data_IF_035810061941
#
_entry.id   IF_035810061941
#
_cell.length_a   1.000
_cell.length_b   1.000
_cell.length_c   1.000
_cell.angle_alpha   90.00
_cell.angle_beta   90.00
_cell.angle_gamma   90.00
#
_symmetry.space_group_name_H-M   'P 1'
#
loop_
_entity.id
_entity.type
_entity.pdbx_description
1 polymer ?
#
# COMPACT_ATOMS: atom_id res chain seq x y z
N UNK A 1 -76.62 -57.06 82.36
CA UNK A 1 -77.90 -57.68 81.19
C UNK A 1 -77.26 -56.30 79.91
N UNK A 2 -77.62 -56.82 78.58
CA UNK A 2 -77.10 -56.38 77.60
C UNK A 2 -78.51 -56.01 76.49
N UNK A 3 -78.70 -54.72 75.71
CA UNK A 3 -78.82 -54.20 74.81
C UNK A 3 -80.72 -53.81 75.05
N UNK A 4 -80.18 -52.02 73.90
CA UNK A 4 -81.68 -51.63 73.59
C UNK A 4 -81.40 -50.26 72.85
N UNK A 5 -81.14 -50.27 71.67
CA UNK A 5 -81.64 -49.72 70.83
C UNK A 5 -81.75 -47.93 70.85
N UNK A 6 -80.84 -47.38 70.25
CA UNK A 6 -81.62 -45.55 70.09
C UNK A 6 -81.86 -46.38 68.14
N UNK A 7 -82.79 -45.53 67.45
CA UNK A 7 -83.28 -45.43 66.48
C UNK A 7 -84.30 -44.33 66.45
N UNK A 8 -84.02 -43.33 65.68
CA UNK A 8 -83.69 -42.22 65.18
C UNK A 8 -84.68 -41.01 64.97
N UNK A 9 -83.98 -39.97 64.67
CA UNK A 9 -85.10 -39.05 63.49
C UNK A 9 -84.03 -37.47 62.57
N UNK A 10 -83.73 -37.80 61.95
CA UNK A 10 -82.73 -37.10 60.66
C UNK A 10 -83.75 -35.67 60.57
N UNK A 11 -83.03 -34.13 60.84
CA UNK A 11 -83.35 -33.50 59.76
C UNK A 11 -82.21 -33.01 58.78
N UNK A 12 -82.56 -32.71 58.11
CA UNK A 12 -81.91 -32.47 56.55
C UNK A 12 -81.02 -31.46 56.69
N UNK A 13 -79.40 -31.22 56.47
CA UNK A 13 -79.03 -30.01 55.86
C UNK A 13 -78.95 -29.08 54.70
N UNK A 14 -79.50 -27.83 54.80
CA UNK A 14 -79.41 -27.82 53.00
C UNK A 14 -78.06 -27.16 52.89
N UNK A 15 -77.21 -27.57 51.67
CA UNK A 15 -75.72 -27.41 51.58
C UNK A 15 -76.22 -25.48 50.63
N UNK A 16 -75.57 -24.67 50.49
CA UNK A 16 -75.08 -23.40 49.92
C UNK A 16 -74.63 -23.99 48.81
N UNK A 17 -74.85 -23.65 47.78
CA UNK A 17 -74.08 -23.61 46.54
C UNK A 17 -73.13 -22.48 46.24
N UNK A 18 -71.52 -22.72 46.37
CA UNK A 18 -71.12 -21.71 45.90
C UNK A 18 -70.86 -21.77 44.81
N UNK A 19 -70.93 -21.01 44.07
CA UNK A 19 -70.60 -20.28 42.43
C UNK A 19 -69.51 -20.05 42.15
N UNK A 20 -68.29 -20.32 41.92
CA UNK A 20 -67.29 -20.07 41.98
C UNK A 20 -67.11 -18.87 40.22
N UNK A 21 -67.28 -18.07 40.50
CA UNK A 21 -66.95 -16.77 39.86
C UNK A 21 -65.22 -17.08 39.19
N UNK A 22 -65.12 -17.68 37.62
CA UNK A 22 -64.05 -17.67 37.10
C UNK A 22 -63.43 -16.16 37.27
N UNK A 23 -62.17 -16.21 37.65
CA UNK A 23 -61.37 -14.83 37.79
C UNK A 23 -60.51 -14.53 36.57
N UNK A 24 -61.56 -13.52 35.21
CA UNK A 24 -61.11 -13.32 34.06
C UNK A 24 -60.15 -12.64 34.33
N UNK A 25 -59.64 -11.16 35.25
CA UNK A 25 -58.33 -10.65 35.47
C UNK A 25 -57.38 -11.45 35.34
N UNK A 26 -56.88 -12.25 35.79
CA UNK A 26 -55.38 -13.11 35.95
C UNK A 26 -55.46 -13.78 34.36
N UNK A 27 -56.44 -14.19 33.85
CA UNK A 27 -56.50 -14.74 32.02
C UNK A 27 -55.65 -13.52 31.35
N UNK A 28 -56.70 -12.62 31.52
CA UNK A 28 -56.32 -11.52 30.52
C UNK A 28 -54.85 -10.66 31.17
N UNK A 29 -54.40 -11.07 32.57
CA UNK A 29 -52.83 -10.44 32.62
C UNK A 29 -51.75 -11.64 32.38
N UNK A 30 -52.05 -12.63 31.81
CA UNK A 30 -51.22 -13.47 31.58
C UNK A 30 -51.17 -13.58 30.23
N UNK A 31 -52.18 -13.23 29.08
CA UNK A 31 -51.85 -13.04 27.60
C UNK A 31 -51.45 -11.68 27.48
N UNK A 32 -51.47 -10.96 27.98
CA UNK A 32 -50.55 -9.48 28.25
C UNK A 32 -49.60 -9.64 28.79
N UNK A 33 -48.99 -10.15 29.21
CA UNK A 33 -47.44 -10.74 29.53
C UNK A 33 -46.98 -11.74 29.16
N UNK A 34 -47.21 -12.41 27.95
CA UNK A 34 -47.62 -13.31 26.89
C UNK A 34 -46.83 -12.61 25.59
N UNK A 35 -47.60 -11.73 24.95
CA UNK A 35 -48.15 -10.97 24.14
C UNK A 35 -46.62 -9.88 24.04
N UNK A 36 -46.66 -9.00 25.53
CA UNK A 36 -45.31 -8.49 25.90
C UNK A 36 -43.93 -8.94 25.89
N UNK A 37 -43.86 -10.68 25.87
CA UNK A 37 -42.84 -11.21 25.83
C UNK A 37 -42.74 -11.64 24.41
N UNK A 38 -43.67 -11.96 23.94
CA UNK A 38 -43.29 -12.40 22.48
C UNK A 38 -42.76 -10.86 21.10
N UNK A 39 -43.07 -9.66 21.57
CA UNK A 39 -43.38 -8.77 21.35
C UNK A 39 -41.68 -7.54 21.50
N UNK A 40 -41.00 -8.26 22.80
CA UNK A 40 -39.68 -7.70 23.58
C UNK A 40 -38.81 -9.11 23.03
N UNK A 41 -38.77 -10.53 22.58
CA UNK A 41 -38.48 -11.26 21.74
C UNK A 41 -38.01 -11.34 20.21
N UNK A 42 -39.36 -10.62 19.45
CA UNK A 42 -39.08 -9.92 18.09
C UNK A 42 -38.42 -8.44 17.96
N UNK A 43 -38.52 -7.80 18.96
CA UNK A 43 -37.87 -6.62 18.66
C UNK A 43 -36.29 -6.51 19.21
N UNK A 44 -36.11 -7.56 19.83
CA UNK A 44 -34.61 -7.80 20.41
C UNK A 44 -33.88 -8.35 19.21
N UNK A 45 -34.44 -9.34 18.59
CA UNK A 45 -34.27 -10.30 17.19
C UNK A 45 -34.05 -9.46 15.92
N UNK A 46 -35.23 -8.13 15.69
CA UNK A 46 -34.85 -7.32 14.96
C UNK A 46 -33.49 -6.11 15.56
N UNK A 47 -33.60 -5.87 16.15
CA UNK A 47 -32.53 -5.10 16.53
C UNK A 47 -31.00 -5.69 16.61
N UNK A 48 -30.99 -6.81 16.78
CA UNK A 48 -29.49 -7.75 17.01
C UNK A 48 -29.53 -7.78 15.30
N UNK A 49 -30.54 -8.51 14.24
CA UNK A 49 -30.38 -8.29 12.97
C UNK A 49 -30.27 -6.82 12.06
N UNK A 50 -30.83 -5.86 12.86
CA UNK A 50 -30.28 -4.49 12.15
C UNK A 50 -29.14 -3.84 12.98
N UNK A 51 -28.64 -4.27 13.09
CA UNK A 51 -26.85 -3.74 13.87
C UNK A 51 -26.20 -4.17 12.62
N UNK A 52 -25.98 -3.02 11.79
CA UNK A 52 -24.81 -2.58 10.65
C UNK A 52 -23.68 -2.61 11.57
N UNK A 53 -22.62 -3.57 11.40
CA UNK A 53 -21.39 -3.25 12.00
C UNK A 53 -20.75 -2.18 11.01
N UNK A 54 -20.47 -1.12 11.17
CA UNK A 54 -19.40 -0.16 10.09
C UNK A 54 -18.34 -1.40 9.75
N UNK A 55 -18.47 -1.36 7.84
CA UNK A 55 -18.11 -2.30 6.38
C UNK A 55 -16.37 -1.88 7.04
N UNK A 56 -16.00 -3.08 7.62
CA UNK A 56 -14.50 -3.26 7.23
C UNK A 56 -13.81 -3.27 6.15
N UNK A 57 -13.48 -2.12 5.87
CA UNK A 57 -12.82 -1.82 4.50
C UNK A 57 -11.61 -2.41 4.13
N UNK A 58 -11.16 -3.35 3.59
CA UNK A 58 -10.06 -3.85 2.93
C UNK A 58 -9.81 -2.54 2.33
N UNK A 59 -8.57 -1.85 2.38
CA UNK A 59 -8.85 -0.80 1.58
C UNK A 59 -6.94 -1.56 0.75
N UNK A 60 -7.33 -1.89 -0.48
CA UNK A 60 -6.36 -2.63 -1.85
C UNK A 60 -5.77 -1.03 -1.75
N UNK A 61 -4.31 -0.88 -1.29
CA UNK A 61 -3.45 0.14 -1.71
C UNK A 61 -3.20 0.33 -3.06
N UNK A 62 -2.94 0.46 -4.16
CA UNK A 62 -2.16 0.13 -5.73
C UNK A 62 -0.97 0.49 -5.13
N UNK A 63 -0.07 -0.24 -5.33
CA UNK A 63 1.31 -0.21 -5.36
C UNK A 63 1.93 0.51 -6.98
N UNK A 64 2.59 1.64 -6.22
CA UNK A 64 3.34 2.44 -7.93
C UNK A 64 5.26 2.50 -7.47
N UNK A 65 5.46 2.56 -8.57
CA UNK A 65 6.88 2.45 -9.05
C UNK A 65 7.58 3.72 -9.49
N UNK A 66 8.23 4.77 -8.99
CA UNK A 66 8.21 6.08 -9.64
C UNK A 66 9.75 6.57 -8.83
N UNK A 67 9.94 7.14 -9.39
CA UNK A 67 11.37 7.72 -9.11
C UNK A 67 11.76 9.38 -9.53
N UNK A 68 12.38 9.94 -8.83
CA UNK A 68 13.02 11.53 -8.88
C UNK A 68 14.18 11.93 -9.06
N UNK A 69 15.02 12.61 -10.61
CA UNK A 69 16.17 12.64 -10.28
C UNK A 69 16.38 13.66 -9.59
N UNK A 70 17.36 13.84 -8.81
CA UNK A 70 18.38 14.85 -7.84
C UNK A 70 19.40 15.25 -8.70
N UNK A 71 19.52 16.16 -9.10
CA UNK A 71 20.90 17.35 -9.09
C UNK A 71 21.02 18.28 -9.14
N UNK A 72 22.30 18.59 -9.54
CA UNK A 72 22.52 20.55 -9.44
C UNK A 72 23.59 20.37 -10.51
N UNK A 73 23.32 22.09 -11.17
CA UNK A 73 23.93 22.36 -12.42
C UNK A 73 24.11 23.64 -12.25
N UNK A 74 25.62 23.90 -12.16
CA UNK A 74 26.00 25.66 -12.16
C UNK A 74 26.61 25.76 -13.32
N UNK A 75 25.40 26.35 -13.98
CA UNK A 75 25.66 26.85 -15.16
C UNK A 75 26.97 28.28 -15.19
N UNK A 76 27.05 28.97 -14.03
CA UNK A 76 28.97 29.43 -14.45
C UNK A 76 29.95 28.54 -14.25
N UNK A 77 30.26 27.76 -13.84
CA UNK A 77 31.33 26.39 -13.80
C UNK A 77 31.07 25.53 -14.93
N UNK A 78 29.86 25.20 -15.61
CA UNK A 78 29.44 24.28 -16.29
C UNK A 78 29.54 22.82 -15.48
N UNK A 79 29.19 22.95 -13.96
CA UNK A 79 29.41 21.62 -13.15
C UNK A 79 28.26 21.09 -13.14
N UNK A 80 27.84 19.80 -13.36
CA UNK A 80 27.32 19.26 -12.61
C UNK A 80 27.27 18.34 -11.46
N UNK A 81 26.30 18.09 -10.18
CA UNK A 81 26.88 17.43 -9.13
C UNK A 81 26.11 16.80 -8.37
N UNK A 82 26.07 16.05 -7.53
CA UNK A 82 25.11 15.55 -6.51
C UNK A 82 24.18 14.82 -7.86
N UNK A 83 24.05 13.62 -8.53
CA UNK A 83 23.76 13.00 -9.57
C UNK A 83 23.18 12.23 -8.81
N UNK A 84 22.02 11.76 -8.75
CA UNK A 84 21.58 10.34 -7.81
C UNK A 84 19.78 10.85 -8.01
N UNK A 85 19.35 9.63 -7.71
CA UNK A 85 17.39 9.23 -7.93
C UNK A 85 16.64 9.09 -6.80
N UNK A 86 15.79 9.44 -5.97
CA UNK A 86 15.06 9.50 -4.77
C UNK A 86 13.88 8.27 -5.54
N UNK A 87 13.97 6.87 -5.30
CA UNK A 87 12.23 6.23 -4.94
C UNK A 87 11.80 6.73 -4.23
N UNK A 88 10.36 7.37 -5.51
CA UNK A 88 9.03 8.09 -4.82
C UNK A 88 7.87 7.32 -4.77
N UNK A 89 7.88 5.96 -5.27
CA UNK A 89 7.03 5.19 -4.90
C UNK A 89 6.98 4.42 -3.86
N UNK A 90 6.00 3.25 -3.80
CA UNK A 90 5.46 2.63 -2.43
C UNK A 90 5.98 1.53 -1.95
N UNK A 91 6.97 1.04 -2.61
CA UNK A 91 7.93 -0.05 -2.02
C UNK A 91 9.45 0.07 -3.04
N UNK A 92 10.24 -1.36 -1.88
CA UNK A 92 11.71 -1.19 -2.12
C UNK A 92 11.80 -1.32 -4.33
N UNK A 93 12.59 -0.58 -4.48
CA UNK A 93 13.04 -0.69 -6.22
C UNK A 93 14.07 -0.33 -6.56
N UNK A 94 14.36 -0.94 -7.84
CA UNK A 94 15.98 -0.68 -7.92
C UNK A 94 15.84 0.12 -8.81
N UNK A 95 17.15 0.77 -8.85
CA UNK A 95 17.37 1.82 -10.29
C UNK A 95 18.09 1.85 -11.34
N UNK A 96 17.98 2.40 -12.02
CA UNK A 96 18.93 2.51 -13.58
C UNK A 96 18.99 3.42 -14.19
N UNK A 97 19.65 4.04 -14.28
CA UNK A 97 20.39 5.84 -14.75
C UNK A 97 21.19 5.70 -16.14
N UNK A 98 20.79 6.52 -17.48
CA UNK A 98 21.09 6.66 -17.97
C UNK A 98 21.28 7.71 -18.61
N UNK A 99 22.82 8.21 -19.14
CA UNK A 99 23.22 9.82 -19.24
C UNK A 99 23.31 9.95 -20.15
N UNK A 100 22.48 11.08 -21.08
CA UNK A 100 22.55 11.41 -22.70
C UNK A 100 23.07 12.65 -22.72
N UNK A 101 24.02 12.80 -24.21
CA UNK A 101 25.04 14.29 -23.73
C UNK A 101 24.67 14.76 -25.14
N UNK A 102 24.72 15.97 -25.03
CA UNK A 102 23.90 16.36 -26.43
C UNK A 102 24.89 17.81 -26.48
N UNK A 103 24.65 18.92 -27.48
CA UNK A 103 25.00 20.04 -27.14
C UNK A 103 24.17 21.12 -27.77
N UNK A 104 24.12 22.59 -26.90
CA UNK A 104 23.25 23.23 -26.94
C UNK A 104 24.10 24.76 -27.56
N UNK A 105 23.16 25.65 -27.92
CA UNK A 105 23.86 26.85 -28.37
C UNK A 105 23.43 27.64 -27.29
N UNK A 106 24.06 29.17 -26.93
CA UNK A 106 23.66 30.32 -26.00
C UNK A 106 21.87 30.55 -25.70
N UNK A 107 21.12 29.92 -26.82
CA UNK A 107 20.10 29.53 -26.52
C UNK A 107 18.97 28.51 -25.64
N UNK A 108 19.90 27.58 -25.58
CA UNK A 108 19.43 26.43 -24.56
C UNK A 108 18.78 25.93 -26.01
N UNK A 109 19.11 25.90 -26.71
CA UNK A 109 18.21 24.73 -28.02
C UNK A 109 19.70 23.83 -28.16
N UNK A 110 18.95 22.56 -28.64
CA UNK A 110 19.79 21.39 -28.81
C UNK A 110 20.04 21.53 -30.35
N UNK A 111 21.44 21.86 -30.94
CA UNK A 111 22.15 21.31 -32.12
C UNK A 111 23.09 20.42 -32.35
N UNK A 112 23.39 20.28 -33.57
CA UNK A 112 23.93 19.18 -33.97
C UNK A 112 25.58 18.72 -33.01
N UNK A 113 26.57 18.02 -33.79
CA UNK A 113 27.64 18.02 -33.22
C UNK A 113 27.51 16.18 -32.23
N UNK A 114 28.49 16.02 -32.21
CA UNK A 114 28.98 15.24 -30.98
C UNK A 114 29.44 15.65 -29.94
N UNK A 115 28.66 14.90 -28.77
CA UNK A 115 29.27 14.90 -27.72
C UNK A 115 29.44 13.89 -26.86
N UNK A 116 30.47 13.11 -26.28
CA UNK A 116 30.69 12.68 -25.75
C UNK A 116 30.72 12.53 -24.04
N UNK A 117 30.12 11.57 -23.53
CA UNK A 117 30.44 11.44 -22.21
C UNK A 117 31.03 11.97 -21.48
N UNK A 118 31.21 13.11 -20.46
CA UNK A 118 32.42 13.58 -19.40
C UNK A 118 32.93 12.01 -18.33
N UNK A 119 34.21 12.19 -18.49
CA UNK A 119 34.74 11.46 -17.13
C UNK A 119 34.32 12.02 -16.07
N UNK A 120 33.88 10.86 -14.99
CA UNK A 120 33.46 11.01 -13.84
C UNK A 120 33.76 9.99 -12.59
N UNK A 121 33.74 9.98 -11.58
CA UNK A 121 34.12 8.99 -10.29
C UNK A 121 32.37 8.41 -10.73
N UNK A 122 32.16 7.31 -10.97
CA UNK A 122 31.38 6.29 -10.48
C UNK A 122 31.23 6.25 -9.34
N UNK A 123 30.19 6.24 -8.34
CA UNK A 123 29.77 6.29 -6.83
C UNK A 123 30.00 4.54 -6.66
N UNK A 124 29.80 4.35 -4.86
CA UNK A 124 30.04 3.18 -4.37
C UNK A 124 28.68 2.47 -4.66
N UNK A 125 28.42 1.18 -5.38
CA UNK A 125 27.61 0.06 -5.52
C UNK A 125 26.70 0.99 -6.55
N UNK A 126 27.14 1.49 -7.26
CA UNK A 126 26.78 1.36 -8.54
C UNK A 126 27.52 0.31 -9.62
N UNK A 127 27.15 0.15 -11.01
CA UNK A 127 27.83 -0.62 -11.50
C UNK A 127 27.44 -0.25 -12.92
N UNK A 128 28.46 -0.32 -13.98
CA UNK A 128 27.58 0.07 -15.81
C UNK A 128 27.47 -0.61 -16.19
N UNK A 129 27.11 -1.40 -17.12
CA UNK A 129 26.26 -2.20 -17.91
C UNK A 129 25.32 -1.85 -19.47
N UNK A 130 26.18 -1.91 -20.64
CA UNK A 130 25.70 -1.04 -21.36
C UNK A 130 26.00 0.29 -21.68
N UNK A 131 24.82 0.64 -21.68
CA UNK A 131 24.48 2.49 -21.83
C UNK A 131 24.10 2.93 -20.28
N UNK A 132 24.05 1.69 -19.37
CA UNK A 132 23.19 2.50 -18.12
C UNK A 132 24.44 2.00 -17.09
N UNK A 133 23.73 2.86 -15.66
CA UNK A 133 23.89 2.62 -14.50
C UNK A 133 23.30 2.31 -13.35
N UNK A 134 23.54 1.20 -12.81
CA UNK A 134 22.53 0.01 -11.88
C UNK A 134 23.37 0.34 -10.83
N UNK A 135 22.31 0.81 -9.58
CA UNK A 135 22.50 0.79 -8.55
C UNK A 135 22.13 -0.43 -7.25
N UNK A 136 22.78 -1.10 -7.26
CA UNK A 136 22.65 -2.79 -6.93
C UNK A 136 21.74 -2.85 -5.65
N UNK A 137 21.89 -1.65 -4.62
CA UNK A 137 20.59 -2.28 -3.64
C UNK A 137 19.44 -2.16 -3.86
N UNK A 138 18.49 -2.47 -3.44
CA UNK A 138 17.20 -1.85 -3.22
C UNK A 138 16.92 -0.62 -2.44
N UNK A 139 16.35 0.17 -3.41
CA UNK A 139 16.19 1.72 -2.52
C UNK A 139 14.63 1.26 -2.18
N UNK A 140 14.22 2.10 -0.46
CA UNK A 140 13.00 1.95 0.08
C UNK A 140 12.25 2.81 -0.64
N UNK A 141 11.04 2.92 -0.27
CA UNK A 141 9.89 4.22 -0.11
C UNK A 141 10.78 5.13 0.15
N UNK A 142 10.90 6.77 -0.81
CA UNK A 142 11.26 8.25 0.07
C UNK A 142 12.97 7.99 0.28
N UNK A 143 13.28 6.62 -0.43
CA UNK A 143 14.56 6.69 -0.10
C UNK A 143 15.95 6.78 -1.24
N UNK A 144 16.79 7.34 -1.08
CA UNK A 144 17.69 7.23 -2.29
C UNK A 144 19.15 6.78 -2.21
N UNK A 145 19.73 6.14 -3.39
CA UNK A 145 21.07 5.48 -3.50
C UNK A 145 22.30 6.00 -2.23
N UNK A 146 22.73 5.67 -1.41
CA UNK A 146 23.39 5.66 -0.12
C UNK A 146 24.56 6.54 -0.69
N UNK A 147 25.07 6.68 -1.65
CA UNK A 147 25.88 7.40 -2.44
C UNK A 147 25.48 7.68 -3.53
N UNK A 148 25.90 9.10 -4.68
CA UNK A 148 25.63 9.49 -5.29
C UNK A 148 26.12 8.55 -6.64
N UNK A 149 25.65 8.24 -7.64
CA UNK A 149 25.86 7.94 -9.36
C UNK A 149 27.43 8.73 -9.64
N UNK A 150 27.47 9.99 -9.34
CA UNK A 150 28.54 10.85 -9.52
C UNK A 150 28.37 12.35 -8.46
N UNK A 151 29.26 12.68 -7.68
CA UNK A 151 29.60 13.84 -7.09
C UNK A 151 29.53 14.89 -7.55
N UNK A 152 30.60 14.61 -8.71
CA UNK A 152 30.36 15.90 -10.31
C UNK A 152 31.04 15.21 -10.90
N UNK A 153 30.02 15.88 -12.01
CA UNK A 153 31.19 16.27 -13.64
C UNK A 153 31.14 17.29 -14.27
N UNK A 154 32.35 17.69 -14.59
CA UNK A 154 32.36 19.15 -15.66
C UNK A 154 32.26 18.95 -16.98
N UNK A 155 31.11 19.82 -17.20
CA UNK A 155 31.00 19.63 -19.07
C UNK A 155 31.47 20.64 -19.73
N UNK A 156 31.69 20.07 -21.38
CA UNK A 156 32.59 21.04 -22.06
C UNK A 156 31.90 22.60 -22.36
N UNK A 157 32.33 23.76 -21.73
CA UNK A 157 31.84 24.83 -21.80
C UNK A 157 31.82 25.53 -23.26
N UNK A 158 32.66 25.51 -24.26
CA UNK A 158 32.53 25.38 -25.72
C UNK A 158 33.54 24.39 -26.56
N UNK A 159 32.67 24.24 -27.81
CA UNK A 159 33.43 23.51 -29.07
C UNK A 159 33.49 23.99 -30.14
N UNK A 160 35.06 23.50 -30.23
CA UNK A 160 35.81 24.61 -31.22
C UNK A 160 35.19 23.97 -32.64
N UNK A 161 34.95 23.05 -32.97
CA UNK A 161 34.38 22.11 -34.21
C UNK A 161 33.75 23.39 -34.84
N UNK A 162 32.97 23.29 -36.27
CA UNK A 162 31.85 23.74 -37.60
C UNK A 162 30.34 24.01 -36.39
N UNK A 163 30.32 22.97 -35.71
CA UNK A 163 28.92 22.66 -35.01
C UNK A 163 28.97 23.51 -33.64
N UNK A 164 30.22 23.99 -33.01
CA UNK A 164 30.05 24.55 -31.75
C UNK A 164 29.35 24.62 -30.81
N UNK A 165 28.85 25.37 -29.97
CA UNK A 165 27.72 24.97 -29.06
C UNK A 165 28.76 24.71 -27.52
N UNK A 166 27.68 24.75 -26.53
CA UNK A 166 28.21 23.78 -25.34
C UNK A 166 27.25 22.50 -24.86
N UNK A 167 28.30 21.58 -23.77
CA UNK A 167 28.12 20.19 -23.48
C UNK A 167 26.66 20.94 -22.69
N UNK A 168 25.47 19.59 -22.75
CA UNK A 168 24.81 19.48 -22.05
C UNK A 168 24.28 18.17 -21.62
N UNK A 169 24.24 17.67 -20.54
CA UNK A 169 24.03 16.20 -19.91
C UNK A 169 22.73 16.22 -19.59
N UNK A 170 21.38 15.42 -19.57
CA UNK A 170 20.29 14.87 -18.91
C UNK A 170 20.51 13.44 -18.59
N UNK A 171 19.91 13.89 -17.07
CA UNK A 171 19.98 12.26 -16.97
C UNK A 171 18.37 11.70 -16.51
N UNK A 172 18.83 10.38 -17.37
CA UNK A 172 17.32 9.80 -17.08
C UNK A 172 17.82 8.48 -16.34
N UNK A 173 16.12 8.46 -15.69
CA UNK A 173 16.42 7.35 -14.34
C UNK A 173 14.62 6.48 -14.87
N UNK A 174 14.93 5.41 -14.32
CA UNK A 174 13.72 4.15 -14.14
C UNK A 174 14.52 3.64 -13.02
N UNK A 175 12.85 3.16 -12.23
CA UNK A 175 12.92 2.70 -11.25
C UNK A 175 11.64 1.26 -11.59
N UNK A 176 12.33 0.30 -10.56
CA UNK A 176 11.36 -0.88 -11.38
C UNK A 176 11.32 -1.57 -9.89
N UNK A 177 10.66 -2.20 -9.22
CA UNK A 177 9.94 -3.00 -8.09
C UNK A 177 11.38 -4.17 -7.83
N UNK A 178 12.07 -4.01 -6.52
CA UNK A 178 12.65 -5.02 -6.47
C UNK A 178 12.35 -6.75 -5.97
N UNK A 179 11.39 -6.95 -5.60
CA UNK A 179 10.98 -8.11 -5.65
C UNK A 179 9.38 -7.80 -6.26
N UNK A 180 8.81 -9.47 -6.72
CA UNK A 180 9.90 -10.70 -6.96
C UNK A 180 11.09 -10.23 -8.40
N UNK A 181 12.16 -10.96 -8.20
CA UNK A 181 13.05 -10.88 -8.98
C UNK A 181 12.30 -11.05 -10.60
N UNK A 182 11.43 -11.83 -10.88
CA UNK A 182 11.22 -11.74 -12.23
C UNK A 182 10.47 -10.50 -12.63
N UNK A 183 10.34 -9.76 -12.39
CA UNK A 183 9.91 -7.95 -12.05
C UNK A 183 11.58 -7.38 -13.04
N UNK A 184 12.52 -7.56 -12.26
CA UNK A 184 13.75 -7.31 -12.96
C UNK A 184 14.07 -7.79 -14.09
N UNK A 185 13.85 -9.34 -14.27
CA UNK A 185 13.80 -10.30 -15.54
C UNK A 185 13.18 -9.51 -16.90
N UNK A 186 11.78 -9.39 -16.30
CA UNK A 186 10.77 -8.85 -17.54
C UNK A 186 11.11 -7.08 -17.84
N UNK A 187 11.62 -6.38 -17.30
CA UNK A 187 11.88 -5.10 -17.23
C UNK A 187 13.47 -4.79 -17.85
N UNK A 188 14.25 -5.60 -17.52
CA UNK A 188 15.86 -5.17 -17.73
C UNK A 188 16.77 -6.83 -18.21
N UNK A 189 15.67 -7.75 -18.70
CA UNK A 189 16.17 -9.21 -19.67
C UNK A 189 16.50 -9.97 -18.40
N UNK A 190 16.42 -11.26 -19.21
CA UNK A 190 16.95 -13.01 -18.44
C UNK A 190 17.67 -12.74 -17.93
N UNK A 191 19.33 -12.34 -17.77
CA UNK A 191 20.89 -12.18 -17.56
C UNK A 191 20.51 -11.46 -15.97
N UNK A 192 19.59 -10.71 -15.60
CA UNK A 192 20.11 -10.14 -14.21
C UNK A 192 19.32 -10.85 -13.32
N UNK A 193 19.45 -11.06 -11.97
CA UNK A 193 19.13 -11.83 -11.21
C UNK A 193 19.26 -10.71 -9.39
N UNK A 194 18.60 -11.62 -8.69
CA UNK A 194 18.89 -11.33 -7.21
C UNK A 194 19.94 -12.00 -6.75
N UNK A 195 20.45 -11.68 -5.72
CA UNK A 195 21.62 -12.23 -4.60
C UNK A 195 20.64 -12.64 -3.52
N UNK A 196 21.26 -13.67 -2.73
CA UNK A 196 20.72 -14.30 -1.32
C UNK A 196 20.82 -13.00 -0.41
N UNK A 197 21.73 -11.94 -0.28
CA UNK A 197 21.16 -10.87 0.10
C UNK A 197 19.51 -9.73 -0.15
N UNK A 198 18.92 -10.05 -1.39
CA UNK A 198 18.35 -9.29 -1.93
C UNK A 198 18.28 -7.47 -2.76
N UNK A 199 19.88 -8.26 -3.75
CA UNK A 199 20.45 -6.81 -4.10
C UNK A 199 20.90 -7.50 -5.84
N UNK A 200 20.74 -6.59 -6.50
CA UNK A 200 20.65 -6.29 -7.97
C UNK A 200 21.72 -7.50 -8.28
N UNK A 201 21.74 -8.63 -8.84
CA UNK A 201 23.15 -8.65 -9.76
C UNK A 201 23.55 -8.60 -11.36
N UNK A 202 23.54 -7.25 -11.42
CA UNK A 202 24.07 -7.11 -12.86
C UNK A 202 25.23 -7.55 -13.07
N UNK A 203 24.77 -8.19 -15.03
CA UNK A 203 25.41 -8.97 -15.51
C UNK A 203 26.37 -8.46 -15.78
N UNK A 204 28.01 -9.44 -15.69
CA UNK A 204 29.39 -9.31 -16.22
C UNK A 204 29.30 -9.57 -17.60
N UNK A 205 29.34 -8.03 -18.29
CA UNK A 205 28.76 -7.94 -19.76
C UNK A 205 30.83 -8.67 -20.35
N UNK A 206 30.11 -9.23 -21.86
CA UNK A 206 31.14 -9.29 -22.70
C UNK A 206 31.44 -8.12 -23.33
#
# INVERSE_FOLDING_TARGET
MYRGRYEGKHRKAAAPAHGKALRTGRLTTMVIATVLLLALAIGGTLAWLSTKDAPIQNKFLPTKVTCEVMETFNGSTGVKSNVNVKNTGTIDAFIRVKLVTYRTNDQGQHIGGTASLPTFTLGTGWVKYGDYYYYTKPVAPNQKPETNLTDSMTLIGSYMDTDGGKQAVDVMAEAIQSVPGAAVRAAWGEDFSIDVNGNLVVPTGN
#
